data_IF_536089774748
#
_entry.id   IF_536089774748
#
_cell.length_a   1.000
_cell.length_b   1.000
_cell.length_c   1.000
_cell.angle_alpha   90.00
_cell.angle_beta   90.00
_cell.angle_gamma   90.00
#
_symmetry.space_group_name_H-M   'P 1'
#
loop_
_entity.id
_entity.type
_entity.pdbx_description
1 polymer ?
#
# COMPACT_ATOMS: atom_id res chain seq x y z
N UNK A 1 28.90 -18.78 -20.22
CA UNK A 1 29.93 -19.00 -18.86
C UNK A 1 31.23 -18.78 -19.69
N UNK A 2 31.87 -19.95 -20.47
CA UNK A 2 32.74 -20.24 -21.57
C UNK A 2 33.25 -19.00 -21.54
N UNK A 3 32.18 -18.29 -22.87
CA UNK A 3 33.02 -17.44 -23.77
C UNK A 3 33.11 -15.74 -22.48
N UNK A 4 32.83 -15.84 -21.54
CA UNK A 4 32.93 -14.84 -20.39
C UNK A 4 34.18 -15.38 -19.65
N UNK A 5 34.78 -16.62 -19.41
CA UNK A 5 35.80 -16.85 -18.84
C UNK A 5 37.49 -16.42 -20.25
N UNK A 6 37.20 -16.43 -21.05
CA UNK A 6 37.73 -16.45 -22.27
C UNK A 6 37.91 -14.96 -22.81
N UNK A 7 36.93 -13.97 -22.07
CA UNK A 7 36.83 -12.55 -22.71
C UNK A 7 38.53 -11.91 -22.08
N UNK A 8 38.83 -10.49 -22.35
CA UNK A 8 39.59 -9.93 -22.02
C UNK A 8 39.44 -8.89 -20.86
N UNK A 9 38.64 -9.41 -20.29
CA UNK A 9 37.83 -8.34 -18.91
C UNK A 9 38.48 -8.45 -17.80
N UNK A 10 38.77 -7.46 -16.61
CA UNK A 10 38.88 -8.09 -15.62
C UNK A 10 38.20 -9.12 -14.71
N UNK A 11 38.98 -10.19 -14.04
CA UNK A 11 38.30 -11.31 -12.96
C UNK A 11 37.12 -10.71 -12.26
N UNK A 12 37.58 -9.68 -11.31
CA UNK A 12 36.42 -9.67 -10.89
C UNK A 12 34.74 -9.29 -11.46
N UNK A 13 34.71 -9.08 -12.54
CA UNK A 13 33.82 -8.56 -13.33
C UNK A 13 33.09 -9.99 -14.20
N UNK A 14 34.40 -10.44 -14.21
CA UNK A 14 33.75 -12.07 -15.34
C UNK A 14 32.76 -13.01 -13.70
N UNK A 15 33.88 -12.65 -12.52
CA UNK A 15 32.99 -13.28 -11.26
C UNK A 15 31.96 -13.23 -11.47
N UNK A 16 32.03 -11.94 -11.36
CA UNK A 16 30.23 -11.21 -10.91
C UNK A 16 29.33 -11.46 -11.99
N UNK A 17 29.66 -11.58 -13.37
CA UNK A 17 28.62 -11.91 -14.54
C UNK A 17 28.75 -13.34 -14.25
N UNK A 18 29.53 -14.15 -14.04
CA UNK A 18 29.20 -15.43 -14.52
C UNK A 18 28.19 -16.00 -13.15
N UNK A 19 28.25 -15.46 -11.85
CA UNK A 19 27.33 -15.82 -10.93
C UNK A 19 25.89 -15.47 -10.98
N UNK A 20 25.80 -14.32 -12.06
CA UNK A 20 24.47 -13.93 -12.05
C UNK A 20 24.08 -14.85 -13.20
N UNK A 21 24.36 -15.17 -14.25
CA UNK A 21 24.38 -15.94 -15.22
C UNK A 21 23.72 -17.54 -14.78
N UNK A 22 24.49 -18.03 -13.93
CA UNK A 22 24.52 -18.90 -12.67
C UNK A 22 23.08 -18.99 -11.98
N UNK A 23 22.90 -17.86 -11.35
CA UNK A 23 21.84 -17.42 -10.71
C UNK A 23 20.36 -17.73 -11.39
N UNK A 24 20.62 -16.79 -12.57
CA UNK A 24 19.67 -16.84 -13.58
C UNK A 24 19.02 -18.10 -14.16
N UNK A 25 20.10 -18.82 -15.18
CA UNK A 25 20.11 -20.59 -15.39
C UNK A 25 19.23 -21.13 -14.39
N UNK A 26 19.89 -21.32 -13.16
CA UNK A 26 19.20 -22.38 -12.03
C UNK A 26 17.85 -21.71 -11.56
N UNK A 27 17.47 -20.28 -11.75
CA UNK A 27 16.38 -19.96 -11.48
C UNK A 27 15.13 -20.21 -12.51
N UNK A 28 15.21 -19.88 -13.84
CA UNK A 28 14.43 -20.82 -15.08
C UNK A 28 14.64 -22.23 -14.85
N UNK A 29 16.00 -23.00 -14.24
CA UNK A 29 15.88 -24.35 -14.12
C UNK A 29 14.51 -24.90 -13.39
N UNK A 30 15.07 -23.95 -12.14
CA UNK A 30 13.95 -24.61 -11.20
C UNK A 30 12.44 -24.22 -11.64
N UNK A 31 11.85 -23.51 -12.45
CA UNK A 31 10.91 -23.24 -12.79
C UNK A 31 10.16 -24.24 -13.18
N UNK A 32 11.00 -24.44 -13.93
CA UNK A 32 10.28 -25.76 -15.21
C UNK A 32 10.41 -26.93 -14.68
N UNK A 33 11.73 -27.67 -13.33
CA UNK A 33 11.48 -28.13 -12.99
C UNK A 33 10.36 -28.48 -11.60
N UNK A 34 9.69 -27.63 -11.21
CA UNK A 34 8.86 -27.44 -10.30
C UNK A 34 7.00 -27.79 -11.06
N UNK A 35 7.05 -27.36 -11.94
CA UNK A 35 5.86 -27.88 -12.93
C UNK A 35 5.57 -29.08 -13.61
N UNK A 36 7.36 -29.60 -14.21
CA UNK A 36 7.31 -30.64 -15.06
C UNK A 36 7.73 -31.76 -14.50
N UNK A 37 8.86 -31.71 -13.33
CA UNK A 37 9.74 -32.25 -12.95
C UNK A 37 10.92 -32.26 -13.60
N UNK A 38 11.81 -33.48 -13.64
CA UNK A 38 12.98 -33.69 -13.90
C UNK A 38 12.50 -33.34 -16.04
N UNK A 39 13.38 -32.52 -16.31
CA UNK A 39 13.33 -32.12 -18.32
C UNK A 39 15.09 -32.05 -18.62
N UNK A 40 14.75 -32.66 -19.85
CA UNK A 40 16.20 -32.13 -20.60
C UNK A 40 17.03 -30.63 -20.03
N UNK A 41 18.23 -31.24 -19.76
CA UNK A 41 19.12 -29.90 -19.65
C UNK A 41 20.50 -29.84 -20.53
N UNK A 42 19.99 -28.77 -21.90
CA UNK A 42 20.68 -28.49 -22.81
C UNK A 42 21.68 -26.85 -21.94
N UNK A 43 22.56 -27.46 -21.61
CA UNK A 43 24.09 -26.45 -20.86
C UNK A 43 24.37 -25.56 -22.17
N UNK A 44 24.60 -26.28 -23.44
CA UNK A 44 25.93 -26.31 -24.53
C UNK A 44 25.40 -25.13 -25.18
N UNK A 45 25.78 -24.27 -25.66
CA UNK A 45 25.27 -22.75 -26.25
C UNK A 45 24.86 -23.22 -27.48
N UNK A 46 25.64 -23.33 -28.06
CA UNK A 46 25.54 -24.70 -29.63
C UNK A 46 24.53 -25.06 -29.76
N UNK A 47 23.75 -26.25 -28.82
CA UNK A 47 22.79 -26.93 -29.46
C UNK A 47 21.72 -26.28 -28.83
N UNK A 48 21.58 -25.18 -27.94
CA UNK A 48 20.09 -24.55 -27.73
C UNK A 48 20.16 -23.80 -29.12
N UNK A 49 20.97 -23.00 -29.46
CA UNK A 49 21.13 -21.72 -31.11
C UNK A 49 21.26 -22.59 -32.33
N UNK A 50 21.76 -24.13 -32.35
CA UNK A 50 21.50 -24.61 -33.98
C UNK A 50 21.37 -25.62 -33.38
N UNK A 51 20.44 -26.46 -33.03
CA UNK A 51 20.19 -28.35 -32.34
C UNK A 51 20.76 -28.62 -34.05
N UNK A 52 21.40 -30.09 -33.15
CA UNK A 52 21.38 -30.91 -34.45
C UNK A 52 20.10 -31.62 -34.01
N UNK A 53 19.47 -32.12 -35.75
CA UNK A 53 18.33 -32.44 -35.68
C UNK A 53 18.53 -34.23 -35.01
N UNK A 54 19.29 -34.53 -34.90
CA UNK A 54 19.81 -35.86 -34.46
C UNK A 54 20.06 -36.32 -33.25
N UNK A 55 20.09 -34.74 -32.25
CA UNK A 55 20.50 -34.70 -30.78
C UNK A 55 19.10 -35.67 -29.96
N UNK A 56 19.50 -35.91 -29.61
CA UNK A 56 18.44 -36.15 -28.35
C UNK A 56 18.69 -36.36 -27.31
N UNK A 57 18.21 -35.38 -26.61
CA UNK A 57 18.82 -34.69 -25.02
C UNK A 57 17.63 -35.82 -23.85
N UNK A 58 18.70 -36.38 -23.36
CA UNK A 58 18.28 -37.17 -22.44
C UNK A 58 16.90 -36.98 -21.13
N UNK A 59 16.66 -37.29 -20.61
CA UNK A 59 15.64 -37.18 -19.25
C UNK A 59 16.29 -37.09 -18.05
N UNK A 60 16.95 -36.19 -17.36
CA UNK A 60 17.96 -36.71 -16.13
C UNK A 60 16.89 -37.22 -15.33
N UNK A 61 17.59 -37.62 -13.85
CA UNK A 61 16.65 -38.05 -12.45
C UNK A 61 16.54 -36.63 -11.83
N UNK A 62 15.88 -36.50 -11.11
CA UNK A 62 15.26 -35.76 -10.38
C UNK A 62 16.35 -35.18 -9.38
N UNK A 63 17.73 -36.42 -8.90
CA UNK A 63 18.82 -36.57 -7.94
C UNK A 63 20.24 -35.63 -9.22
N UNK A 64 19.81 -36.33 -10.16
CA UNK A 64 21.08 -35.24 -11.14
C UNK A 64 20.21 -33.57 -11.19
N UNK A 65 19.52 -33.21 -11.61
CA UNK A 65 18.69 -31.73 -11.74
C UNK A 65 19.01 -31.09 -10.41
N UNK A 66 18.88 -31.78 -8.85
CA UNK A 66 19.02 -31.49 -7.95
C UNK A 66 20.22 -30.64 -7.62
N UNK A 67 21.22 -31.82 -8.04
CA UNK A 67 22.69 -31.88 -7.60
C UNK A 67 22.97 -30.51 -8.34
N UNK A 68 22.52 -29.96 -9.95
CA UNK A 68 22.59 -29.34 -10.71
C UNK A 68 22.19 -28.15 -10.14
N UNK A 69 20.84 -27.74 -9.66
CA UNK A 69 20.38 -26.71 -9.33
C UNK A 69 21.13 -26.07 -7.69
N UNK A 70 21.56 -26.97 -7.05
CA UNK A 70 21.85 -26.77 -5.85
C UNK A 70 23.24 -26.50 -6.17
N UNK A 71 24.48 -27.18 -6.82
CA UNK A 71 25.58 -26.14 -7.06
C UNK A 71 25.38 -25.12 -7.73
N UNK A 72 24.72 -24.98 -8.86
CA UNK A 72 24.97 -23.61 -9.58
C UNK A 72 24.00 -22.56 -8.57
N UNK A 73 23.11 -22.42 -7.54
CA UNK A 73 22.56 -21.79 -7.17
C UNK A 73 23.77 -21.03 -5.50
N UNK A 74 24.62 -22.45 -4.88
CA UNK A 74 25.47 -22.07 -4.14
C UNK A 74 26.69 -21.40 -4.42
N UNK A 75 27.00 -21.50 -5.89
CA UNK A 75 28.17 -21.41 -6.41
C UNK A 75 27.95 -19.52 -6.45
N UNK A 76 26.79 -19.56 -7.30
CA UNK A 76 26.37 -18.04 -7.40
C UNK A 76 26.21 -17.33 -5.74
N UNK A 77 25.55 -17.88 -5.06
CA UNK A 77 25.27 -16.84 -3.54
C UNK A 77 26.82 -16.74 -3.04
N UNK A 78 27.56 -17.31 -3.41
CA UNK A 78 29.08 -17.29 -2.69
C UNK A 78 30.04 -16.18 -3.18
N UNK A 79 29.71 -16.03 -4.80
CA UNK A 79 30.18 -14.84 -5.70
C UNK A 79 29.33 -13.65 -5.30
N UNK A 80 28.29 -13.65 -5.11
CA UNK A 80 27.06 -12.54 -5.41
C UNK A 80 27.23 -11.92 -4.49
N UNK A 81 27.45 -10.28 -4.49
CA UNK A 81 26.86 -9.16 -3.45
C UNK A 81 25.86 -9.63 -2.76
N UNK A 82 25.70 -8.94 -1.42
CA UNK A 82 23.87 -8.99 -1.01
C UNK A 82 23.41 -7.67 -1.53
N UNK A 83 24.06 -6.67 -2.26
CA UNK A 83 23.31 -5.43 -2.83
C UNK A 83 24.06 -5.28 -3.65
N UNK A 84 23.13 -5.43 -5.01
CA UNK A 84 24.29 -5.39 -6.12
C UNK A 84 23.84 -3.41 -6.16
N UNK A 85 25.05 -2.92 -7.20
CA UNK A 85 25.33 -1.43 -7.74
C UNK A 85 23.96 -0.95 -8.47
N UNK A 86 22.95 -1.82 -9.11
CA UNK A 86 21.99 -1.60 -10.27
C UNK A 86 20.79 -2.43 -9.34
N UNK A 87 19.82 -2.11 -9.22
CA UNK A 87 18.69 -2.27 -8.49
C UNK A 87 18.25 -3.52 -10.14
N UNK A 88 17.28 -4.43 -9.39
CA UNK A 88 17.05 -5.53 -9.93
C UNK A 88 17.80 -6.50 -10.60
N UNK A 89 19.15 -6.27 -10.31
CA UNK A 89 19.89 -7.55 -10.96
C UNK A 89 20.22 -8.63 -9.65
N UNK A 90 20.46 -9.63 -9.78
CA UNK A 90 20.17 -10.80 -8.82
C UNK A 90 21.28 -10.90 -7.95
N UNK A 91 21.28 -10.99 -6.83
CA UNK A 91 21.69 -10.67 -5.50
C UNK A 91 22.27 -11.95 -5.20
N UNK A 92 22.69 -12.14 -3.97
CA UNK A 92 23.23 -13.35 -2.86
C UNK A 92 21.85 -13.56 -2.22
N UNK A 93 21.35 -12.91 -1.60
CA UNK A 93 19.62 -12.95 -1.02
C UNK A 93 19.03 -13.76 -2.04
N UNK A 94 18.63 -13.82 -2.61
CA UNK A 94 18.01 -13.94 -4.16
C UNK A 94 18.50 -15.32 -4.91
N UNK A 95 19.54 -15.74 -4.91
CA UNK A 95 20.33 -16.95 -5.10
C UNK A 95 20.03 -17.80 -4.36
N UNK A 96 20.04 -17.54 -2.82
CA UNK A 96 19.87 -18.79 -1.71
C UNK A 96 18.42 -18.64 -1.18
N UNK A 97 17.60 -17.68 -1.86
CA UNK A 97 16.30 -17.95 -1.46
C UNK A 97 15.20 -19.04 -2.61
N UNK A 98 16.29 -18.94 -3.92
CA UNK A 98 15.76 -20.19 -4.94
C UNK A 98 16.40 -21.30 -4.63
N UNK A 99 17.64 -21.56 -3.55
CA UNK A 99 17.73 -22.61 -3.27
C UNK A 99 17.13 -23.28 -1.95
N UNK A 100 16.24 -22.46 -1.40
CA UNK A 100 15.72 -22.25 -0.21
C UNK A 100 14.14 -23.06 -1.04
N UNK A 101 13.71 -22.38 -2.06
CA UNK A 101 12.81 -22.68 -3.01
C UNK A 101 13.22 -24.52 -3.05
N UNK A 102 13.86 -24.59 -3.57
CA UNK A 102 14.56 -26.51 -4.19
C UNK A 102 14.06 -27.12 -2.81
N UNK A 103 14.90 -26.81 -1.82
CA UNK A 103 14.88 -27.75 -0.30
C UNK A 103 13.71 -27.68 0.18
N UNK A 104 12.70 -26.57 0.28
CA UNK A 104 11.18 -26.76 0.60
C UNK A 104 10.59 -27.47 -0.56
N UNK A 105 10.92 -27.75 -1.88
CA UNK A 105 10.05 -27.93 -2.54
C UNK A 105 10.25 -29.72 -2.38
N UNK A 106 11.63 -30.05 -2.45
CA UNK A 106 12.30 -31.58 -2.36
C UNK A 106 11.56 -31.99 -0.78
N UNK A 107 11.41 -31.23 0.08
CA UNK A 107 11.10 -31.61 1.67
C UNK A 107 12.34 -31.73 2.50
N UNK A 108 13.60 -31.43 1.68
CA UNK A 108 14.87 -31.16 2.79
C UNK A 108 14.71 -30.35 3.77
N UNK A 109 13.89 -30.53 4.81
CA UNK A 109 13.86 -29.37 5.97
C UNK A 109 14.90 -29.00 6.57
N UNK A 110 15.94 -29.48 6.92
CA UNK A 110 17.11 -29.63 7.60
C UNK A 110 17.91 -28.47 6.95
N UNK A 111 17.72 -28.58 5.46
CA UNK A 111 18.53 -27.76 4.77
C UNK A 111 18.20 -26.53 4.09
N UNK A 112 16.61 -26.75 3.99
CA UNK A 112 15.76 -25.64 4.17
C UNK A 112 15.73 -24.48 5.39
N UNK A 113 15.45 -24.81 6.65
CA UNK A 113 16.27 -24.41 7.91
C UNK A 113 17.51 -23.95 7.66
N UNK A 114 18.28 -24.41 7.50
CA UNK A 114 20.26 -23.73 7.77
C UNK A 114 19.83 -22.61 6.61
N UNK A 115 19.36 -23.11 5.31
CA UNK A 115 19.67 -21.90 4.06
C UNK A 115 19.25 -20.51 5.03
N UNK A 116 17.34 -21.06 5.27
CA UNK A 116 16.96 -19.57 5.93
C UNK A 116 17.25 -19.31 6.45
N UNK A 117 18.18 -19.48 7.69
CA UNK A 117 18.58 -18.87 8.67
C UNK A 117 20.26 -17.89 7.95
N UNK A 118 20.87 -18.60 7.31
CA UNK A 118 21.38 -18.31 6.32
C UNK A 118 21.36 -16.84 5.39
N UNK A 119 19.85 -16.70 4.95
CA UNK A 119 19.29 -15.44 4.41
C UNK A 119 19.12 -14.62 6.06
N UNK A 120 18.62 -14.90 7.05
CA UNK A 120 18.09 -14.04 8.28
C UNK A 120 19.85 -13.83 8.69
N UNK A 121 20.39 -14.20 8.34
CA UNK A 121 22.22 -13.92 9.20
C UNK A 121 22.71 -12.95 8.39
N UNK A 122 22.67 -12.55 6.59
CA UNK A 122 22.66 -11.46 6.31
C UNK A 122 22.13 -10.29 6.61
N UNK A 123 21.33 -10.18 7.63
CA UNK A 123 21.19 -8.76 8.54
C UNK A 123 20.58 -7.78 7.41
N UNK A 124 20.35 -8.36 6.18
CA UNK A 124 20.03 -6.95 4.87
C UNK A 124 18.59 -6.57 4.80
N UNK A 125 17.63 -7.84 4.90
CA UNK A 125 16.18 -7.90 4.67
C UNK A 125 15.40 -7.32 6.04
N UNK A 126 13.86 -7.03 5.66
CA UNK A 126 13.66 -6.17 6.78
C UNK A 126 11.98 -6.86 5.83
N UNK A 127 11.16 -6.81 6.98
CA UNK A 127 9.45 -6.75 6.89
C UNK A 127 9.24 -5.24 6.92
N UNK A 128 8.34 -4.94 5.70
CA UNK A 128 7.86 -3.87 5.89
C UNK A 128 6.60 -3.54 6.06
N UNK A 129 6.70 -2.54 7.11
CA UNK A 129 5.70 -2.42 7.85
C UNK A 129 4.40 -2.28 7.24
N UNK A 130 4.01 -1.17 6.77
CA UNK A 130 2.99 -1.33 5.43
C UNK A 130 2.85 -2.40 4.10
N UNK A 131 1.87 -3.44 4.47
CA UNK A 131 1.75 -4.58 3.42
C UNK A 131 1.41 -3.79 2.07
N UNK A 132 0.46 -2.71 1.82
CA UNK A 132 0.31 -1.84 0.79
C UNK A 132 1.41 -1.78 0.02
N UNK A 133 2.41 -0.46 0.84
CA UNK A 133 3.52 0.15 0.34
C UNK A 133 5.05 -1.28 -0.21
N UNK A 134 4.73 -2.82 -0.09
CA UNK A 134 5.59 -3.34 -0.72
C UNK A 134 5.40 -3.36 -2.19
N UNK A 135 4.16 -3.06 -2.38
CA UNK A 135 3.99 -3.44 -4.15
C UNK A 135 3.88 -2.18 -4.45
N UNK A 136 4.39 -1.29 -4.32
CA UNK A 136 4.08 0.18 -4.64
C UNK A 136 5.04 0.84 -5.60
N UNK A 137 5.03 1.36 -6.57
CA UNK A 137 5.79 2.13 -7.16
C UNK A 137 6.82 3.22 -6.85
N UNK A 138 6.11 3.90 -5.78
CA UNK A 138 6.42 5.23 -4.92
C UNK A 138 7.67 4.52 -3.63
N UNK A 139 7.92 2.86 -3.92
CA UNK A 139 8.27 2.39 -3.01
C UNK A 139 9.44 0.89 -2.99
N UNK A 140 9.49 0.79 -4.40
CA UNK A 140 10.52 0.20 -5.27
C UNK A 140 12.00 -0.16 -4.03
N UNK A 141 12.57 -1.21 -4.46
CA UNK A 141 13.96 -1.53 -3.79
C UNK A 141 13.39 -1.81 -2.27
N UNK A 142 12.56 -1.62 -1.43
CA UNK A 142 12.36 -1.49 -0.11
C UNK A 142 13.14 -2.96 0.18
N UNK A 143 13.26 -3.23 1.15
CA UNK A 143 14.03 -4.32 2.35
C UNK A 143 13.51 -5.45 2.55
N UNK A 144 12.18 -5.49 2.08
CA UNK A 144 11.50 -6.84 1.66
C UNK A 144 11.62 -8.09 0.50
N UNK A 145 11.92 -6.66 -0.47
CA UNK A 145 12.03 -7.22 -2.24
C UNK A 145 13.10 -8.12 -2.09
N UNK A 146 13.29 -9.17 -2.92
CA UNK A 146 14.20 -10.11 -2.73
C UNK A 146 14.70 -10.52 -4.12
N UNK A 147 13.34 -10.75 -5.10
CA UNK A 147 14.19 -10.49 -6.82
C UNK A 147 12.55 -9.90 -7.30
N UNK A 148 12.86 -9.09 -8.51
CA UNK A 148 11.97 -8.44 -9.12
C UNK A 148 12.09 -8.41 -10.56
N UNK A 149 11.03 -8.37 -11.42
CA UNK A 149 11.51 -7.88 -12.82
C UNK A 149 10.88 -6.31 -12.38
N UNK A 150 11.61 -5.50 -13.00
CA UNK A 150 11.60 -4.08 -12.90
C UNK A 150 10.31 -3.77 -14.06
N UNK A 151 9.97 -2.88 -14.37
CA UNK A 151 9.35 -2.28 -14.80
C UNK A 151 8.63 -0.23 -14.55
N UNK A 152 8.96 0.26 -16.19
CA UNK A 152 8.87 1.81 -16.04
C UNK A 152 7.29 2.10 -16.36
N UNK A 153 6.60 3.10 -16.80
CA UNK A 153 4.74 3.08 -16.69
C UNK A 153 4.95 3.98 -18.25
N UNK A 154 5.94 3.12 -19.09
CA UNK A 154 6.03 3.21 -20.68
C UNK A 154 5.75 2.27 -21.24
N UNK A 155 4.98 2.28 -22.63
CA UNK A 155 4.95 1.46 -23.71
C UNK A 155 6.20 0.39 -23.84
N UNK A 156 6.07 -0.93 -23.87
CA UNK A 156 7.44 -1.96 -24.08
C UNK A 156 8.26 -1.89 -23.10
N UNK A 157 8.06 -1.35 -21.39
CA UNK A 157 8.80 -1.46 -20.85
C UNK A 157 8.13 -1.48 -19.36
N UNK A 158 6.23 -1.22 -19.44
CA UNK A 158 5.25 -0.83 -18.68
C UNK A 158 5.10 -3.19 -18.12
N UNK A 159 4.34 -2.82 -17.29
CA UNK A 159 3.97 -4.16 -17.34
C UNK A 159 1.95 -4.14 -17.49
N UNK A 160 1.04 -5.05 -17.52
CA UNK A 160 0.01 -4.84 -17.19
C UNK A 160 -1.09 -5.90 -16.14
N UNK A 161 -0.24 -5.41 -14.69
CA UNK A 161 -1.25 -6.13 -14.02
C UNK A 161 -2.26 -5.81 -13.32
N UNK A 162 -2.41 -3.80 -13.61
CA UNK A 162 -3.96 -3.63 -12.93
C UNK A 162 -4.80 -3.48 -14.17
N UNK A 163 -4.08 -3.58 -15.86
CA UNK A 163 -5.08 -3.83 -17.21
C UNK A 163 -5.55 -5.16 -17.02
N UNK A 164 -5.19 -6.35 -16.65
CA UNK A 164 -5.89 -7.67 -16.61
C UNK A 164 -6.93 -7.79 -15.58
N UNK A 165 -7.18 -6.52 -14.24
CA UNK A 165 -7.70 -6.26 -13.19
C UNK A 165 -8.99 -5.61 -12.96
N UNK A 166 -8.57 -4.47 -13.69
CA UNK A 166 -9.74 -3.24 -13.42
C UNK A 166 -10.76 -3.22 -14.20
N UNK A 167 -12.10 -3.13 -14.52
CA UNK A 167 -13.22 -2.69 -15.55
C UNK A 167 -12.88 -1.56 -16.21
N UNK A 168 -12.85 -2.08 -17.48
CA UNK A 168 -13.04 -0.53 -18.68
C UNK A 168 -13.33 0.56 -18.22
N UNK A 169 -14.36 0.67 -17.21
CA UNK A 169 -14.59 2.08 -16.66
C UNK A 169 -14.16 2.70 -15.67
N UNK A 170 -13.20 2.31 -15.07
CA UNK A 170 -12.42 2.31 -13.59
C UNK A 170 -11.68 3.82 -13.70
N UNK A 171 -12.50 4.41 -12.60
CA UNK A 171 -11.85 5.82 -12.63
C UNK A 171 -10.35 5.79 -11.20
N UNK A 172 -9.58 5.98 -12.25
CA UNK A 172 -7.87 6.12 -11.53
C UNK A 172 -8.24 7.24 -10.07
N UNK A 173 -8.01 7.18 -8.92
CA UNK A 173 -7.79 8.00 -7.93
C UNK A 173 -6.89 8.69 -7.97
N UNK A 174 -6.02 8.51 -8.63
CA UNK A 174 -5.26 9.96 -9.21
C UNK A 174 -5.10 10.14 -10.11
N UNK A 175 -6.69 10.50 -11.31
CA UNK A 175 -6.96 11.16 -12.05
C UNK A 175 -6.15 11.16 -13.56
N UNK A 176 -5.47 9.76 -13.86
CA UNK A 176 -4.47 9.30 -14.43
C UNK A 176 -5.38 8.12 -15.60
N UNK A 177 -5.25 8.45 -16.87
CA UNK A 177 -5.89 7.45 -17.90
C UNK A 177 -5.25 5.89 -17.67
N UNK A 178 -6.30 5.02 -16.79
CA UNK A 178 -6.19 4.06 -16.51
C UNK A 178 -6.96 2.91 -18.05
N UNK A 179 -6.46 1.77 -18.64
CA UNK A 179 -7.41 1.11 -19.33
C UNK A 179 -7.60 -0.38 -18.50
N UNK A 180 -8.26 -0.28 -18.42
CA UNK A 180 -8.92 -1.92 -17.72
C UNK A 180 -9.59 -2.86 -18.93
N UNK A 181 -8.87 -4.68 -18.75
CA UNK A 181 -9.37 -5.73 -19.50
C UNK A 181 -10.63 -6.69 -18.94
N UNK A 182 -10.70 -6.32 -17.61
CA UNK A 182 -11.37 -7.23 -16.27
C UNK A 182 -11.54 -8.60 -16.59
N UNK A 183 -10.20 -8.79 -16.49
CA UNK A 183 -9.54 -10.39 -17.30
C UNK A 183 -10.00 -11.20 -15.90
N UNK A 184 -9.50 -10.49 -14.24
CA UNK A 184 -9.16 -11.03 -12.74
C UNK A 184 -9.81 -10.42 -11.83
N UNK A 185 -10.27 -11.88 -11.27
CA UNK A 185 -11.50 -11.07 -9.94
C UNK A 185 -10.80 -12.65 -9.18
N UNK A 186 -10.81 -11.76 -7.94
CA UNK A 186 -10.47 -12.85 -6.41
C UNK A 186 -12.00 -13.60 -5.94
N UNK A 187 -12.00 -14.20 -6.26
CA UNK A 187 -13.24 -15.28 -5.84
C UNK A 187 -13.82 -14.65 -4.59
N UNK A 188 -15.51 -14.35 -4.37
CA UNK A 188 -16.12 -14.11 -2.98
C UNK A 188 -15.40 -15.17 -1.65
N UNK A 189 -16.02 -16.87 -2.11
CA UNK A 189 -15.41 -17.25 -1.04
C UNK A 189 -13.73 -17.20 -0.68
N UNK A 190 -12.89 -17.04 -1.14
CA UNK A 190 -11.81 -16.56 -0.95
C UNK A 190 -11.75 -15.15 -0.30
N UNK A 191 -12.45 -14.03 -0.71
CA UNK A 191 -12.71 -12.76 -0.31
C UNK A 191 -12.86 -12.54 1.10
N UNK A 192 -14.12 -13.65 1.44
CA UNK A 192 -14.40 -13.63 2.78
C UNK A 192 -13.59 -14.59 3.54
N UNK A 193 -12.54 -14.85 3.45
CA UNK A 193 -11.75 -16.00 4.42
C UNK A 193 -11.06 -14.66 4.91
N UNK A 194 -10.68 -13.82 4.31
CA UNK A 194 -10.06 -12.20 5.00
C UNK A 194 -11.00 -11.50 6.42
N UNK A 195 -10.23 -12.02 7.50
CA UNK A 195 -10.45 -11.13 8.76
C UNK A 195 -10.84 -9.45 8.37
N UNK A 196 -12.44 -9.07 8.75
CA UNK A 196 -12.47 -7.83 8.38
C UNK A 196 -11.29 -6.58 8.97
N UNK A 197 -10.82 -6.95 9.86
CA UNK A 197 -9.39 -6.00 10.30
C UNK A 197 -8.38 -6.38 9.88
N UNK A 198 -8.47 -7.34 8.64
CA UNK A 198 -7.09 -7.36 7.90
C UNK A 198 -6.77 -6.46 6.56
N UNK A 199 -5.53 -5.87 7.15
CA UNK A 199 -5.80 -4.40 6.33
C UNK A 199 -5.45 -5.46 4.33
N UNK A 200 -4.80 -6.51 4.50
CA UNK A 200 -4.68 -7.00 2.84
C UNK A 200 -6.49 -7.14 2.32
N UNK A 201 -7.29 -7.28 3.04
CA UNK A 201 -8.65 -7.26 2.36
C UNK A 201 -8.73 -6.20 1.69
N UNK A 202 -8.35 -4.53 2.15
CA UNK A 202 -8.48 -3.39 1.51
C UNK A 202 -7.96 -3.42 0.21
N UNK A 203 -6.99 -4.19 -0.30
CA UNK A 203 -6.01 -4.47 -1.11
C UNK A 203 -6.98 -5.21 -2.68
N UNK A 204 -8.13 -5.75 -1.95
CA UNK A 204 -8.74 -6.27 -2.57
C UNK A 204 -10.13 -5.35 -2.61
N UNK A 205 -10.49 -4.70 -3.83
CA UNK A 205 -11.62 -4.10 -4.09
C UNK A 205 -13.10 -5.02 -3.99
N UNK A 206 -14.15 -4.62 -3.68
CA UNK A 206 -15.28 -5.45 -3.72
C UNK A 206 -16.19 -4.21 -4.45
N UNK A 207 -15.46 -2.71 -4.66
CA UNK A 207 -16.47 -2.14 -4.76
C UNK A 207 -15.09 -0.85 -5.66
N UNK A 208 -15.88 0.17 -6.85
CA UNK A 208 -15.15 1.13 -7.31
C UNK A 208 -15.90 2.35 -7.51
N UNK A 209 -14.84 2.89 -7.67
CA UNK A 209 -15.52 4.31 -8.63
C UNK A 209 -15.48 4.68 -10.12
N UNK A 210 -16.99 4.30 -11.12
CA UNK A 210 -16.14 4.18 -12.70
C UNK A 210 -16.29 6.06 -13.39
N UNK A 211 -15.86 5.57 -14.52
CA UNK A 211 -15.80 7.08 -14.71
C UNK A 211 -16.42 8.01 -14.83
N UNK A 212 -17.78 7.41 -15.32
CA UNK A 212 -19.16 8.90 -14.57
C UNK A 212 -19.36 9.03 -13.24
N UNK A 213 -18.67 8.65 -12.18
CA UNK A 213 -18.33 9.33 -11.17
C UNK A 213 -19.48 8.30 -9.86
N UNK A 214 -20.08 7.41 -10.78
CA UNK A 214 -20.90 6.32 -9.65
C UNK A 214 -20.07 5.15 -9.09
N UNK A 215 -20.57 4.96 -7.60
CA UNK A 215 -19.82 3.51 -7.15
C UNK A 215 -20.28 2.36 -7.68
N UNK A 216 -19.80 1.55 -7.95
CA UNK A 216 -19.95 0.17 -8.61
C UNK A 216 -19.44 -0.93 -7.71
N UNK A 217 -20.91 -1.50 -7.06
CA UNK A 217 -20.59 -2.65 -6.11
C UNK A 217 -20.68 -4.48 -6.82
N UNK A 218 -19.76 -4.24 -6.99
CA UNK A 218 -19.05 -5.91 -7.62
C UNK A 218 -20.32 -6.95 -7.18
N UNK A 219 -20.16 -7.16 -5.96
CA UNK A 219 -21.20 -8.19 -5.70
C UNK A 219 -22.52 -7.94 -5.95
N UNK A 220 -23.14 -7.11 -6.09
CA UNK A 220 -24.93 -6.40 -6.45
C UNK A 220 -24.97 -6.82 -7.23
N UNK A 221 -23.71 -5.96 -8.33
CA UNK A 221 -23.81 -6.56 -9.70
C UNK A 221 -23.74 -7.73 -10.47
N UNK A 222 -23.31 -8.48 -9.55
CA UNK A 222 -23.37 -10.09 -9.58
C UNK A 222 -21.81 -10.70 -10.69
N UNK A 223 -21.20 -9.69 -10.61
CA UNK A 223 -19.70 -10.15 -10.63
C UNK A 223 -19.15 -11.09 -9.48
N UNK A 224 -17.90 -12.25 -10.20
CA UNK A 224 -17.35 -12.95 -9.81
C UNK A 224 -16.51 -12.74 -8.76
N UNK A 225 -16.51 -11.85 -8.13
CA UNK A 225 -15.10 -11.79 -7.14
C UNK A 225 -14.74 -10.16 -7.28
N UNK A 226 -14.15 -9.90 -6.26
CA UNK A 226 -13.61 -8.51 -5.99
C UNK A 226 -12.45 -8.06 -6.85
N UNK A 227 -12.10 -6.86 -7.18
CA UNK A 227 -10.70 -6.77 -8.11
C UNK A 227 -9.28 -6.63 -6.88
N UNK A 228 -8.34 -7.92 -7.27
CA UNK A 228 -7.29 -7.93 -6.59
C UNK A 228 -6.34 -6.94 -7.00
N UNK A 229 -6.08 -6.21 -6.10
CA UNK A 229 -5.39 -4.90 -6.50
C UNK A 229 -4.28 -4.84 -5.65
N UNK A 230 -3.48 -5.85 -5.52
CA UNK A 230 -2.23 -5.75 -4.37
C UNK A 230 -1.36 -5.01 -4.38
N UNK A 231 -1.13 -4.78 -5.88
CA UNK A 231 0.08 -3.81 -6.46
C UNK A 231 -0.67 -2.03 -6.36
N UNK A 232 -1.72 -1.69 -6.31
CA UNK A 232 -2.24 -0.81 -6.54
C UNK A 232 -2.21 -0.24 -7.64
N UNK A 233 -2.39 1.00 -7.95
CA UNK A 233 -2.52 2.02 -9.20
C UNK A 233 -1.49 2.50 -9.19
N UNK A 234 -0.23 2.60 -10.42
CA UNK A 234 0.92 3.38 -10.43
C UNK A 234 0.10 4.96 -10.31
N UNK A 235 0.64 5.88 -10.09
CA UNK A 235 0.30 6.97 -10.18
C UNK A 235 0.99 8.08 -11.44
N UNK A 236 1.89 7.45 -12.35
CA UNK A 236 2.26 7.60 -13.60
C UNK A 236 1.82 6.60 -14.52
N UNK A 237 0.90 5.62 -14.26
CA UNK A 237 0.23 4.90 -15.29
C UNK A 237 -0.04 5.63 -16.34
N UNK A 238 -0.19 4.96 -17.82
CA UNK A 238 -0.68 5.33 -18.72
C UNK A 238 -1.35 4.63 -19.81
N UNK A 239 -2.26 4.44 -20.03
CA UNK A 239 -3.50 3.21 -20.86
C UNK A 239 -3.40 2.12 -19.78
N UNK A 240 -2.60 0.85 -20.45
CA UNK A 240 -2.65 -0.93 -20.08
C UNK A 240 -1.24 -0.63 -19.15
N UNK A 241 -0.13 0.43 -19.20
CA UNK A 241 1.28 0.22 -19.09
C UNK A 241 1.14 0.66 -17.26
N UNK A 242 1.84 -0.24 -16.34
CA UNK A 242 2.02 0.50 -15.00
C UNK A 242 3.74 0.20 -15.04
N UNK A 243 4.28 1.23 -13.89
CA UNK A 243 5.66 0.65 -13.23
C UNK A 243 5.90 -0.07 -12.21
N UNK A 244 4.96 -0.32 -11.44
CA UNK A 244 5.08 -1.19 -10.40
C UNK A 244 5.67 -2.39 -10.91
N UNK A 245 6.90 -2.65 -10.44
CA UNK A 245 7.83 -4.03 -9.97
C UNK A 245 6.82 -5.09 -10.29
N UNK A 246 7.46 -6.01 -11.20
CA UNK A 246 6.59 -7.51 -10.67
C UNK A 246 7.92 -8.11 -9.98
N UNK A 247 7.12 -7.85 -8.30
CA UNK A 247 7.98 -9.01 -7.37
C UNK A 247 7.36 -10.13 -7.46
N UNK A 248 8.72 -11.28 -7.20
CA UNK A 248 9.13 -12.60 -7.71
C UNK A 248 9.50 -13.36 -6.82
N UNK A 249 10.44 -12.37 -5.58
CA UNK A 249 10.38 -13.23 -4.40
C UNK A 249 10.62 -12.10 -3.20
N UNK A 250 10.24 -12.81 -2.11
CA UNK A 250 10.11 -11.55 -0.49
C UNK A 250 10.39 -12.31 0.37
N UNK A 251 11.00 -11.37 1.86
CA UNK A 251 11.65 -12.05 2.66
C UNK A 251 10.58 -12.48 3.71
N UNK A 252 9.17 -12.16 3.67
CA UNK A 252 7.99 -12.72 4.19
C UNK A 252 8.55 -14.18 4.06
N UNK A 253 8.37 -14.67 2.30
CA UNK A 253 8.20 -16.10 1.61
C UNK A 253 9.42 -16.63 3.06
N UNK A 254 10.59 -16.52 3.05
CA UNK A 254 11.70 -16.86 3.71
C UNK A 254 11.26 -17.42 5.45
N UNK A 255 10.79 -16.13 6.17
CA UNK A 255 10.16 -16.08 6.95
C UNK A 255 9.04 -17.34 7.11
N UNK A 256 8.39 -17.83 6.39
CA UNK A 256 7.34 -18.65 6.24
C UNK A 256 7.96 -20.38 5.94
N UNK A 257 8.26 -20.06 5.17
CA UNK A 257 9.64 -21.33 4.97
C UNK A 257 10.42 -22.19 6.21
N UNK A 258 10.66 -20.98 6.40
CA UNK A 258 11.72 -20.92 7.94
C UNK A 258 10.67 -21.72 9.27
N UNK A 259 9.46 -21.20 9.27
CA UNK A 259 8.64 -21.68 9.94
C UNK A 259 7.94 -23.14 9.99
N UNK A 260 7.47 -23.04 8.86
CA UNK A 260 7.33 -24.85 8.17
C UNK A 260 8.18 -26.05 8.23
N UNK A 261 9.40 -25.14 7.87
CA UNK A 261 10.65 -26.08 7.98
C UNK A 261 11.27 -26.55 9.16
N UNK A 262 10.81 -25.68 10.30
CA UNK A 262 11.09 -25.79 12.16
C UNK A 262 9.60 -27.11 12.09
N UNK A 263 8.71 -26.37 11.83
CA UNK A 263 7.68 -27.78 12.31
C UNK A 263 7.19 -28.90 12.01
N UNK A 264 8.38 -29.09 10.31
CA UNK A 264 8.05 -30.42 10.00
C UNK A 264 9.15 -30.95 10.66
N UNK A 265 10.45 -30.85 11.26
CA UNK A 265 11.29 -31.20 11.73
C UNK A 265 10.98 -31.16 13.10
N UNK A 266 10.34 -30.65 14.34
CA UNK A 266 10.03 -30.48 15.34
C UNK A 266 8.95 -30.31 16.03
N UNK A 267 7.55 -30.64 14.92
CA UNK A 267 6.58 -30.33 15.40
C UNK A 267 6.08 -29.16 16.22
N UNK A 268 4.51 -28.49 16.52
CA UNK A 268 4.14 -27.52 16.72
C UNK A 268 5.25 -26.99 17.67
N UNK A 269 5.50 -25.73 17.73
CA UNK A 269 7.09 -25.06 18.49
C UNK A 269 6.72 -23.46 18.59
N UNK A 270 7.36 -22.99 19.57
CA UNK A 270 7.39 -21.80 19.95
C UNK A 270 7.69 -20.78 18.50
N UNK A 271 9.02 -21.30 17.75
CA UNK A 271 9.79 -20.66 16.90
C UNK A 271 9.13 -20.30 15.68
N UNK A 272 7.84 -21.52 15.42
CA UNK A 272 7.30 -21.30 14.24
C UNK A 272 6.45 -20.25 14.12
N UNK A 273 5.27 -20.39 15.72
CA UNK A 273 4.32 -19.47 15.74
C UNK A 273 4.34 -18.25 15.88
N UNK A 274 6.10 -17.96 16.44
CA UNK A 274 6.66 -16.32 16.61
C UNK A 274 6.82 -15.29 15.19
N UNK A 275 7.53 -16.62 14.21
CA UNK A 275 7.63 -16.25 12.60
C UNK A 275 6.05 -15.87 11.90
N UNK A 276 5.32 -16.82 12.46
CA UNK A 276 3.63 -16.87 11.90
C UNK A 276 3.03 -15.39 12.48
N UNK A 277 3.26 -14.84 13.43
CA UNK A 277 2.99 -13.87 14.18
C UNK A 277 3.67 -12.53 13.95
N UNK A 278 4.65 -12.92 13.25
CA UNK A 278 5.26 -11.53 13.10
C UNK A 278 4.74 -10.92 11.47
N UNK A 279 4.73 -11.91 10.77
CA UNK A 279 3.88 -11.62 9.53
C UNK A 279 2.20 -11.55 9.56
N UNK A 280 1.41 -11.94 11.16
CA UNK A 280 -0.01 -11.58 11.07
C UNK A 280 0.04 -10.12 11.87
N UNK A 281 1.27 -9.83 12.47
CA UNK A 281 0.95 -8.18 13.26
C UNK A 281 0.88 -7.54 12.26
N UNK A 282 2.00 -7.47 11.31
CA UNK A 282 2.12 -6.32 10.01
C UNK A 282 0.44 -6.76 9.29
N UNK A 283 0.06 -8.07 8.91
CA UNK A 283 -1.38 -7.82 8.12
C UNK A 283 -2.25 -7.25 8.90
N UNK A 284 -2.68 -7.36 10.01
CA UNK A 284 -3.21 -6.75 11.04
C UNK A 284 -2.77 -5.30 11.81
N UNK A 285 -1.81 -4.71 11.19
CA UNK A 285 -0.90 -3.53 11.75
C UNK A 285 -0.92 -3.41 12.78
N UNK A 286 -0.22 -4.16 13.77
CA UNK A 286 0.49 -4.51 14.89
C UNK A 286 1.74 -3.66 15.28
N UNK A 287 1.72 -2.71 15.88
CA UNK A 287 3.42 -2.41 15.97
C UNK A 287 3.42 -1.18 15.10
N UNK A 288 2.12 -1.43 13.90
CA UNK A 288 2.53 0.18 13.22
C UNK A 288 1.70 0.88 13.58
N UNK A 289 1.84 1.98 13.94
CA UNK A 289 0.94 3.23 14.02
C UNK A 289 0.62 3.98 12.47
N UNK A 290 -0.75 3.47 12.05
CA UNK A 290 -1.01 4.34 10.62
C UNK A 290 -0.53 5.96 11.17
N UNK A 291 -0.01 6.27 9.71
CA UNK A 291 0.62 7.66 9.80
C UNK A 291 -0.45 8.35 9.72
N UNK A 292 -0.02 10.01 10.59
CA UNK A 292 -0.94 11.27 10.00
C UNK A 292 -0.98 11.15 8.73
N UNK A 293 -2.16 11.60 7.92
CA UNK A 293 -2.07 11.53 6.65
C UNK A 293 -3.52 12.68 6.36
N UNK A 294 -2.69 14.20 6.06
CA UNK A 294 -3.38 15.17 5.62
C UNK A 294 -4.76 14.36 4.67
N UNK A 295 -5.84 15.28 4.56
CA UNK A 295 -7.27 14.70 4.19
C UNK A 295 -7.08 16.22 3.37
N UNK A 296 -7.14 17.43 3.90
CA UNK A 296 -6.96 18.66 3.32
C UNK A 296 -6.28 19.28 3.96
N UNK A 297 -5.45 20.43 3.48
CA UNK A 297 -5.24 21.78 4.15
C UNK A 297 -5.83 22.97 3.17
N UNK A 298 -6.33 24.21 3.57
CA UNK A 298 -6.86 25.03 2.54
C UNK A 298 -6.37 26.57 3.68
N UNK A 299 -5.64 26.67 2.63
CA UNK A 299 -4.81 28.50 2.79
C UNK A 299 -5.69 29.44 2.33
N UNK A 300 -6.61 29.17 1.69
CA UNK A 300 -7.62 30.54 0.57
C UNK A 300 -6.44 31.10 -0.29
N UNK A 301 -5.76 31.04 -0.59
CA UNK A 301 -4.62 31.79 -2.10
C UNK A 301 -5.76 31.44 -3.04
N UNK A 302 -6.43 31.00 -3.13
CA UNK A 302 -7.59 31.05 -4.39
C UNK A 302 -8.68 32.32 -4.63
N UNK A 303 -9.39 32.39 -5.77
CA UNK A 303 -10.57 33.42 -5.56
C UNK A 303 -11.81 32.80 -5.60
N UNK A 304 -12.69 33.37 -5.18
CA UNK A 304 -14.36 32.54 -5.50
C UNK A 304 -14.93 32.76 -6.65
N UNK A 305 -15.50 31.25 -6.98
CA UNK A 305 -16.07 30.81 -8.11
C UNK A 305 -17.42 30.58 -7.43
N UNK A 306 -18.09 31.41 -7.66
CA UNK A 306 -19.89 31.37 -6.90
C UNK A 306 -19.92 32.12 -5.21
N UNK A 307 -20.36 30.68 -5.03
CA UNK A 307 -20.01 30.53 -3.67
C UNK A 307 -19.02 29.72 -3.01
N UNK A 308 -18.42 29.33 -3.52
CA UNK A 308 -16.88 28.13 -3.52
C UNK A 308 -15.67 28.67 -3.47
N UNK A 309 -14.88 28.31 -2.77
CA UNK A 309 -13.42 29.00 -2.52
C UNK A 309 -12.80 27.43 -1.94
N UNK A 310 -11.74 26.66 -2.41
CA UNK A 310 -10.95 26.07 -2.43
C UNK A 310 -11.95 24.64 -2.71
N UNK A 311 -11.96 23.75 -1.09
CA UNK A 311 -12.91 22.83 -0.71
C UNK A 311 -14.23 23.10 -0.65
N UNK A 312 -14.32 24.69 0.17
CA UNK A 312 -15.17 25.39 0.93
C UNK A 312 -16.53 25.98 0.27
N UNK A 313 -17.70 25.39 0.55
CA UNK A 313 -18.84 26.02 0.00
C UNK A 313 -19.21 27.36 1.21
N UNK A 314 -20.02 28.16 0.89
CA UNK A 314 -20.69 29.05 1.79
C UNK A 314 -21.58 29.43 1.49
N UNK A 315 -22.74 29.05 2.55
CA UNK A 315 -24.54 28.39 3.05
C UNK A 315 -24.63 29.34 3.36
N UNK A 316 -25.87 29.96 2.75
CA UNK A 316 -27.11 30.91 4.08
C UNK A 316 -28.39 30.05 3.64
N UNK A 317 -28.78 29.41 4.75
CA UNK A 317 -30.14 28.65 5.02
C UNK A 317 -31.39 29.60 5.42
N UNK A 318 -30.97 30.36 5.46
CA UNK A 318 -31.75 31.29 6.31
C UNK A 318 -32.31 32.95 5.33
N UNK A 319 -31.92 33.33 4.58
CA UNK A 319 -32.10 34.26 3.92
C UNK A 319 -33.41 35.39 4.36
N UNK A 320 -34.36 34.45 4.25
CA UNK A 320 -36.00 34.79 4.50
C UNK A 320 -36.31 35.18 5.92
N UNK A 321 -35.41 34.50 7.22
CA UNK A 321 -35.24 34.78 8.16
C UNK A 321 -34.17 35.94 8.84
N UNK A 322 -33.67 36.84 7.66
CA UNK A 322 -32.82 38.02 8.00
C UNK A 322 -31.54 37.32 8.28
N UNK A 323 -30.87 36.05 7.99
CA UNK A 323 -29.65 35.78 8.32
C UNK A 323 -28.69 36.40 6.70
N UNK A 324 -27.59 37.18 6.64
CA UNK A 324 -26.95 38.07 6.19
C UNK A 324 -26.04 38.18 6.27
N UNK A 325 -24.43 37.37 5.50
CA UNK A 325 -23.29 37.75 4.75
C UNK A 325 -22.52 38.48 3.64
N UNK A 326 -21.51 38.63 4.19
CA UNK A 326 -20.63 38.52 2.53
C UNK A 326 -18.99 38.04 2.99
N UNK A 327 -18.39 37.62 1.98
CA UNK A 327 -17.21 36.85 2.12
C UNK A 327 -16.34 37.09 1.15
N UNK A 328 -15.14 37.42 1.21
CA UNK A 328 -14.17 37.91 -0.11
C UNK A 328 -12.50 36.99 0.84
N UNK A 329 -11.82 37.41 0.23
CA UNK A 329 -10.44 36.69 -0.05
C UNK A 329 -9.85 37.90 0.81
N UNK A 330 -9.20 37.75 1.72
CA UNK A 330 -8.35 39.05 2.15
C UNK A 330 -6.78 39.18 2.22
N UNK A 331 -6.83 39.46 0.93
CA UNK A 331 -5.12 39.77 0.33
C UNK A 331 -3.84 40.65 1.71
N UNK A 332 -4.42 41.21 2.74
CA UNK A 332 -3.80 42.13 3.94
C UNK A 332 -2.63 41.71 4.88
N UNK A 333 -3.07 40.51 4.90
CA UNK A 333 -2.05 39.72 5.83
C UNK A 333 -2.55 39.60 7.06
N UNK A 334 -3.61 39.77 7.58
CA UNK A 334 -4.57 40.11 8.87
C UNK A 334 -4.15 38.47 9.61
N UNK A 335 -4.14 37.99 9.18
CA UNK A 335 -3.53 36.22 10.05
C UNK A 335 -2.28 36.29 10.00
N UNK A 336 -1.01 37.56 9.32
CA UNK A 336 0.42 37.14 9.38
C UNK A 336 0.97 35.72 8.55
N UNK A 337 -0.17 35.32 7.70
CA UNK A 337 0.04 34.31 6.72
C UNK A 337 0.17 34.04 5.71
N UNK A 338 -0.21 35.32 4.65
CA UNK A 338 -0.92 35.24 3.38
C UNK A 338 -1.87 36.05 3.07
N UNK A 339 -2.75 35.26 2.32
CA UNK A 339 -4.08 35.40 2.32
C UNK A 339 -5.47 34.31 3.04
N UNK A 340 -6.29 35.20 3.48
CA UNK A 340 -7.14 34.82 4.46
C UNK A 340 -8.65 34.61 3.79
N UNK A 341 -9.24 33.80 4.11
CA UNK A 341 -11.38 33.92 4.05
C UNK A 341 -11.01 34.70 4.86
N UNK A 342 -11.92 35.90 4.42
CA UNK A 342 -12.54 36.95 5.53
C UNK A 342 -14.35 36.84 4.95
N UNK A 343 -14.55 36.82 6.34
CA UNK A 343 -16.33 36.62 6.42
C UNK A 343 -17.19 38.01 7.13
N UNK A 344 -17.76 38.98 6.55
CA UNK A 344 -18.77 39.93 7.18
C UNK A 344 -20.07 39.31 7.34
N UNK A 345 -20.40 38.83 8.94
CA UNK A 345 -21.88 38.45 9.35
C UNK A 345 -22.53 39.95 9.73
N UNK A 346 -23.16 40.21 8.87
CA UNK A 346 -23.97 41.53 9.34
C UNK A 346 -25.47 40.92 10.40
N UNK A 347 -25.93 39.62 9.85
CA UNK A 347 -26.74 38.95 10.78
C UNK A 347 -26.45 37.28 10.69
N UNK A 348 -26.50 37.03 12.05
CA UNK A 348 -26.57 35.66 11.70
C UNK A 348 -27.93 35.00 11.90
N UNK A 349 -28.94 35.20 12.36
CA UNK A 349 -30.02 34.74 12.45
C UNK A 349 -30.28 33.86 13.71
N UNK A 350 -31.23 33.05 14.05
CA UNK A 350 -31.37 32.23 15.00
C UNK A 350 -30.86 30.97 15.30
N UNK A 351 -30.84 30.25 14.57
CA UNK A 351 -30.17 29.14 14.33
C UNK A 351 -29.05 28.77 14.24
N UNK A 352 -28.14 27.69 14.75
CA UNK A 352 -27.13 27.72 14.11
C UNK A 352 -26.49 27.19 12.72
N UNK A 353 -27.62 26.82 12.24
CA UNK A 353 -27.28 25.59 10.86
C UNK A 353 -27.30 26.98 9.77
N UNK A 354 -27.72 28.59 10.13
CA UNK A 354 -28.34 29.35 9.07
C UNK A 354 -27.15 29.38 7.83
N UNK A 355 -26.03 30.21 8.82
CA UNK A 355 -24.96 30.14 8.32
C UNK A 355 -24.03 29.30 8.50
N UNK A 356 -23.31 28.61 7.28
CA UNK A 356 -22.32 27.24 7.12
C UNK A 356 -21.29 27.80 5.99
N UNK A 357 -20.24 27.61 6.17
CA UNK A 357 -18.78 27.11 5.83
C UNK A 357 -18.94 25.88 5.32
N UNK A 358 -18.79 25.13 4.70
CA UNK A 358 -18.70 23.71 4.51
C UNK A 358 -18.02 22.87 3.55
N UNK A 359 -17.79 21.44 3.82
CA UNK A 359 -17.18 20.78 2.95
C UNK A 359 -17.11 19.25 3.53
N UNK A 360 -16.98 18.62 2.36
CA UNK A 360 -17.38 17.05 2.51
C UNK A 360 -16.23 15.78 2.15
N UNK A 361 -15.55 16.03 3.69
CA UNK A 361 -14.28 15.15 3.43
C UNK A 361 -14.52 13.22 3.34
N UNK A 362 -14.07 12.85 2.68
CA UNK A 362 -13.79 11.24 3.09
C UNK A 362 -13.27 11.01 4.24
N UNK A 363 -13.51 10.31 4.84
CA UNK A 363 -13.31 9.95 6.30
C UNK A 363 -13.06 8.41 6.56
N UNK A 364 -12.44 7.76 7.13
CA UNK A 364 -12.22 5.82 7.27
C UNK A 364 -12.34 5.52 8.86
N UNK A 365 -13.34 4.59 8.03
CA UNK A 365 -13.33 3.61 9.21
C UNK A 365 -12.65 3.44 10.56
N UNK A 366 -13.02 4.03 11.87
CA UNK A 366 -12.03 3.43 13.02
C UNK A 366 -11.20 4.52 13.33
N UNK A 367 -11.41 5.40 11.98
CA UNK A 367 -9.92 6.77 12.13
C UNK A 367 -10.61 7.66 13.05
N UNK A 368 -9.44 7.89 14.22
CA UNK A 368 -9.63 10.20 14.68
C UNK A 368 -8.77 10.84 13.27
N UNK A 369 -9.74 11.95 14.01
CA UNK A 369 -9.28 13.56 12.84
C UNK A 369 -8.42 14.21 13.80
N UNK A 370 -7.78 15.29 13.46
CA UNK A 370 -7.78 16.88 13.90
C UNK A 370 -7.80 17.44 12.97
N UNK A 371 -9.24 18.75 13.81
CA UNK A 371 -8.85 19.71 12.92
C UNK A 371 -7.94 20.67 13.35
N UNK A 372 -7.66 21.66 13.02
CA UNK A 372 -6.95 22.81 13.11
C UNK A 372 -7.21 23.89 11.88
N UNK A 373 -7.10 25.27 12.60
CA UNK A 373 -7.30 26.73 12.08
C UNK A 373 -6.86 27.58 12.79
N UNK A 374 -6.43 28.94 12.05
CA UNK A 374 -6.30 30.13 12.78
C UNK A 374 -7.46 30.91 12.20
N UNK A 375 -8.27 31.63 13.43
CA UNK A 375 -8.91 32.53 13.68
C UNK A 375 -8.61 33.92 14.03
N UNK A 376 -9.68 34.89 14.01
CA UNK A 376 -9.87 36.27 14.43
C UNK A 376 -11.14 37.14 13.63
N UNK A 377 -10.90 37.32 14.94
CA UNK A 377 -12.87 38.54 14.82
C UNK A 377 -13.03 39.96 15.05
N UNK A 378 -13.56 40.87 15.08
CA UNK A 378 -13.32 41.79 15.26
C UNK A 378 -14.00 42.07 16.42
N UNK A 379 -15.38 40.94 16.90
CA UNK A 379 -16.09 41.59 18.16
C UNK A 379 -15.67 40.05 18.61
N UNK A 380 -15.75 40.07 19.67
CA UNK A 380 -16.14 38.70 20.89
C UNK A 380 -17.16 37.74 20.44
N UNK A 381 -16.86 36.51 19.86
CA UNK A 381 -18.17 35.93 19.69
C UNK A 381 -17.67 34.49 20.03
N UNK A 382 -18.66 33.59 19.53
CA UNK A 382 -18.75 32.24 19.69
C UNK A 382 -19.54 31.72 18.96
N UNK A 383 -19.02 30.75 18.39
CA UNK A 383 -20.04 29.72 17.19
C UNK A 383 -19.21 28.30 17.03
N UNK A 384 -19.81 27.65 16.60
CA UNK A 384 -19.61 25.81 16.48
C UNK A 384 -18.78 25.27 15.42
N UNK A 385 -17.64 24.51 15.82
CA UNK A 385 -17.46 23.31 14.26
C UNK A 385 -18.17 22.57 14.42
N UNK A 386 -18.59 22.03 13.71
CA UNK A 386 -19.19 20.41 13.61
C UNK A 386 -18.82 19.80 12.55
N UNK A 387 -18.69 18.21 12.92
CA UNK A 387 -18.59 17.07 11.84
C UNK A 387 -20.15 16.16 11.76
N UNK A 388 -20.55 15.84 10.91
CA UNK A 388 -21.82 15.42 11.10
C UNK A 388 -21.73 14.25 9.99
N UNK A 389 -22.26 13.15 10.16
CA UNK A 389 -22.57 11.85 9.33
C UNK A 389 -21.99 10.77 10.13
N UNK A 390 -20.70 9.87 9.27
CA UNK A 390 -19.82 8.64 10.16
C UNK A 390 -18.55 9.12 10.95
N UNK A 391 -18.63 10.49 11.19
CA UNK A 391 -17.78 11.03 12.16
C UNK A 391 -18.56 11.87 12.91
N UNK A 392 -19.13 12.14 13.98
CA UNK A 392 -19.45 12.87 14.43
C UNK A 392 -18.73 13.61 15.85
N UNK A 393 -18.60 15.26 15.68
CA UNK A 393 -18.19 15.88 16.59
C UNK A 393 -18.52 17.25 16.92
N UNK A 394 -18.29 17.75 17.81
CA UNK A 394 -18.81 19.37 18.23
C UNK A 394 -18.23 19.94 19.13
N UNK A 395 -17.58 21.44 18.55
CA UNK A 395 -16.80 21.89 19.45
C UNK A 395 -17.47 23.51 19.43
N UNK A 396 -17.58 24.16 20.36
CA UNK A 396 -17.67 25.94 20.60
C UNK A 396 -16.10 26.52 20.33
N UNK A 397 -16.31 27.66 19.46
CA UNK A 397 -15.23 28.05 19.50
C UNK A 397 -15.54 29.36 20.23
N UNK A 398 -14.97 29.85 21.07
CA UNK A 398 -14.77 31.84 21.52
C UNK A 398 -13.71 32.30 20.89
N UNK A 399 -13.76 33.25 20.40
CA UNK A 399 -12.73 34.49 20.00
C UNK A 399 -13.28 35.62 20.84
N UNK A 400 -12.05 36.38 21.23
CA UNK A 400 -11.81 37.96 21.78
C UNK A 400 -11.41 38.58 20.39
N UNK A 401 -12.27 40.15 20.48
CA UNK A 401 -12.05 41.10 19.45
C UNK A 401 -10.23 41.36 19.56
N UNK A 402 -9.90 41.54 18.11
CA UNK A 402 -8.51 41.66 17.87
C UNK A 402 -7.65 40.40 18.20
N UNK A 403 -7.75 39.46 19.02
CA UNK A 403 -7.02 38.08 18.61
C UNK A 403 -7.19 37.29 17.63
N UNK A 404 -5.64 36.92 17.85
CA UNK A 404 -5.36 35.24 16.47
C UNK A 404 -5.42 34.33 17.61
N UNK A 405 -6.39 33.57 17.00
CA UNK A 405 -6.38 32.06 17.72
C UNK A 405 -6.07 31.16 17.07
N UNK A 406 -5.04 30.15 17.25
CA UNK A 406 -4.84 28.82 16.65
C UNK A 406 -6.01 27.76 17.35
N UNK A 407 -6.67 27.51 16.54
CA UNK A 407 -7.69 26.59 17.08
C UNK A 407 -7.06 24.85 16.95
N UNK A 408 -7.71 23.97 17.43
CA UNK A 408 -7.27 22.96 17.61
C UNK A 408 -8.18 21.80 18.37
N UNK A 409 -8.63 20.76 17.70
CA UNK A 409 -9.53 19.88 17.99
C UNK A 409 -9.20 18.29 17.47
N UNK A 410 -9.75 17.43 18.03
CA UNK A 410 -9.66 15.84 17.34
C UNK A 410 -11.41 15.63 17.94
N UNK A 411 -11.48 14.49 16.52
CA UNK A 411 -12.73 13.50 16.73
C UNK A 411 -12.57 12.48 17.45
N UNK A 412 -13.75 11.72 17.47
CA UNK A 412 -14.04 10.94 18.17
C UNK A 412 -13.47 9.75 16.79
N UNK A 413 -13.65 8.32 16.50
CA UNK A 413 -13.46 7.43 15.46
C UNK A 413 -14.54 7.28 14.31
N UNK A 414 -14.10 7.53 13.55
CA UNK A 414 -14.96 7.51 12.25
C UNK A 414 -15.86 5.95 12.74
N UNK A 415 -17.06 5.87 12.08
CA UNK A 415 -18.24 4.99 12.02
C UNK A 415 -18.41 3.82 10.53
N UNK A 416 -17.86 4.76 9.56
CA UNK A 416 -18.01 3.72 7.83
C UNK A 416 -17.01 4.94 7.42
N UNK A 417 -16.85 4.26 6.16
CA UNK A 417 -15.91 5.32 4.88
C UNK A 417 -16.87 5.28 4.25
N UNK A 418 -17.49 6.53 4.58
CA UNK A 418 -17.85 7.69 3.97
C UNK A 418 -17.88 9.29 3.89
N UNK A 419 -18.35 10.15 3.10
CA UNK A 419 -18.00 11.64 3.45
C UNK A 419 -18.54 12.20 4.44
N UNK A 420 -18.19 12.90 5.37
CA UNK A 420 -18.99 13.03 6.25
C UNK A 420 -18.95 14.95 5.84
N UNK A 421 -19.90 15.73 6.53
CA UNK A 421 -19.65 17.51 6.90
C UNK A 421 -19.02 18.31 7.66
N UNK A 422 -18.51 18.50 6.97
CA UNK A 422 -17.27 19.24 8.57
C UNK A 422 -17.59 21.13 7.62
N UNK A 423 -18.56 21.57 9.23
CA UNK A 423 -18.59 22.79 8.70
C UNK A 423 -18.52 23.71 9.84
N UNK A 424 -17.88 24.85 9.85
CA UNK A 424 -18.19 26.31 10.93
C UNK A 424 -19.68 27.06 10.52
N UNK A 425 -20.14 26.64 12.18
CA UNK A 425 -21.73 27.02 12.15
C UNK A 425 -21.64 28.23 12.77
N UNK A 426 -21.97 29.35 11.71
CA UNK A 426 -21.91 31.08 12.26
C UNK A 426 -23.36 31.43 11.98
N UNK A 427 -24.47 30.54 12.34
CA UNK A 427 -25.65 30.83 12.83
C UNK A 427 -25.65 31.01 14.38
N UNK A 428 -26.88 31.97 14.78
CA UNK A 428 -26.80 32.16 16.48
C UNK A 428 -25.30 32.97 17.10
N UNK A 429 -23.89 33.60 16.33
CA UNK A 429 -23.03 33.52 15.95
C UNK A 429 -22.65 35.20 17.19
N UNK A 430 -24.04 36.04 16.75
CA UNK A 430 -24.27 37.73 16.67
C UNK A 430 -24.42 38.35 15.54
N UNK A 431 -24.47 39.62 15.28
CA UNK A 431 -24.50 40.05 14.40
C UNK A 431 -23.20 41.36 14.05
N UNK A 432 -22.67 41.64 13.15
CA UNK A 432 -22.03 43.14 12.47
C UNK A 432 -20.49 42.70 13.14
N UNK A 433 -19.88 41.81 12.73
CA UNK A 433 -18.60 41.16 13.37
C UNK A 433 -18.11 41.04 11.86
N UNK A 434 -16.57 41.03 11.67
CA UNK A 434 -15.91 40.12 10.95
C UNK A 434 -14.79 38.85 11.66
N UNK A 435 -14.81 38.02 10.43
CA UNK A 435 -14.15 36.47 11.08
C UNK A 435 -12.89 36.70 9.98
N UNK A 436 -12.00 36.76 10.35
CA UNK A 436 -11.00 36.01 9.54
C UNK A 436 -10.74 34.30 9.73
N UNK A 437 -10.47 33.65 8.56
CA UNK A 437 -9.96 32.12 8.89
C UNK A 437 -8.90 31.69 8.07
N UNK A 438 -7.90 30.84 8.40
CA UNK A 438 -6.62 30.47 7.44
C UNK A 438 -6.07 29.49 8.09
N UNK A 439 -5.62 28.54 7.37
CA UNK A 439 -4.94 27.47 7.55
C UNK A 439 -5.73 26.09 8.36
N UNK A 440 -6.63 25.60 7.45
CA UNK A 440 -7.91 24.56 7.77
C UNK A 440 -7.26 23.33 7.50
N UNK A 441 -6.70 23.11 8.85
CA UNK A 441 -5.91 21.20 8.13
C UNK A 441 -7.26 20.00 8.95
N UNK A 442 -7.60 19.72 8.21
CA UNK A 442 -8.14 18.07 8.64
C UNK A 442 -7.30 17.13 8.26
N UNK A 443 -7.03 16.18 9.55
CA UNK A 443 -6.00 15.23 9.03
C UNK A 443 -6.22 14.16 9.86
N UNK A 444 -6.25 13.18 9.03
CA UNK A 444 -6.10 11.65 9.74
C UNK A 444 -5.36 11.47 10.75
N UNK A 445 -5.55 11.39 12.32
CA UNK A 445 -4.31 11.03 13.26
C UNK A 445 -3.88 9.90 13.17
N UNK A 446 -2.83 9.90 13.47
CA UNK A 446 -1.70 8.84 13.83
C UNK A 446 -2.85 7.95 14.51
N UNK A 447 -2.98 6.37 14.24
CA UNK A 447 -3.71 5.58 14.82
C UNK A 447 -2.85 3.99 15.20
N UNK A 448 -2.34 3.93 16.81
CA UNK A 448 -1.91 2.51 16.66
C UNK A 448 -2.78 1.63 16.36
N UNK A 449 -2.61 0.25 15.73
CA UNK A 449 -3.49 -0.97 15.30
C UNK A 449 -4.15 -1.42 16.58
N UNK A 450 -5.46 -1.07 16.63
CA UNK A 450 -6.21 -1.80 17.59
C UNK A 450 -6.40 -3.32 17.38
N UNK A 451 -5.52 -4.02 17.06
CA UNK A 451 -5.63 -5.78 17.29
C UNK A 451 -5.65 -5.88 18.48
N UNK A 452 -6.65 -6.93 19.02
CA UNK A 452 -6.79 -7.16 20.25
C UNK A 452 -5.78 -8.62 20.18
N UNK A 453 -5.40 -8.95 21.16
CA UNK A 453 -4.82 -10.61 21.75
C UNK A 453 -5.53 -11.79 21.11
N UNK A 454 -6.90 -11.65 20.48
CA UNK A 454 -7.68 -13.10 20.05
C UNK A 454 -7.05 -13.06 18.35
N UNK A 455 -5.75 -12.17 17.68
CA UNK A 455 -5.41 -12.30 16.31
C UNK A 455 -4.21 -13.08 16.53
N UNK A 456 -3.55 -12.71 17.67
CA UNK A 456 -1.88 -13.68 17.98
C UNK A 456 -2.14 -15.06 18.29
N UNK A 457 -1.64 -15.71 17.34
CA UNK A 457 -1.68 -17.46 17.69
C UNK A 457 -0.93 -17.84 18.58
N UNK A 458 -1.62 -18.55 19.66
CA UNK A 458 -0.76 -19.54 20.87
C UNK A 458 -0.34 -20.83 20.63
N UNK A 459 1.02 -20.95 21.25
CA UNK A 459 1.53 -22.44 20.61
C UNK A 459 0.11 -23.93 20.80
N UNK A 460 -0.31 -23.68 21.81
CA UNK A 460 -1.63 -24.27 22.26
C UNK A 460 -2.92 -24.11 21.11
N UNK A 461 -3.01 -23.64 20.13
CA UNK A 461 -4.05 -23.11 19.16
C UNK A 461 -3.58 -24.40 17.88
N UNK A 462 -2.52 -25.10 18.17
CA UNK A 462 -1.70 -26.01 17.15
C UNK A 462 -1.36 -27.20 17.89
N UNK A 463 -2.45 -28.37 18.18
CA UNK A 463 -2.33 -29.61 18.75
C UNK A 463 -1.22 -30.78 17.67
N UNK A 464 -0.87 -30.21 16.48
CA UNK A 464 -0.14 -31.46 15.59
C UNK A 464 0.55 -30.32 14.31
N UNK A 465 1.01 -31.18 13.78
CA UNK A 465 2.63 -30.48 12.35
C UNK A 465 0.78 -30.58 11.56
N UNK A 466 -0.11 -30.75 10.96
CA UNK A 466 -1.02 -30.28 9.99
C UNK A 466 -1.80 -28.97 10.30
N UNK A 467 -2.52 -28.83 11.62
CA UNK A 467 -2.66 -27.79 12.38
C UNK A 467 -1.89 -26.43 12.19
N UNK A 468 -0.76 -26.68 12.29
CA UNK A 468 0.57 -25.37 12.38
C UNK A 468 0.75 -25.38 10.71
N UNK A 469 0.59 -26.17 9.95
CA UNK A 469 0.47 -26.34 8.25
C UNK A 469 0.00 -25.55 7.78
N UNK A 470 -1.81 -25.74 8.18
CA UNK A 470 -2.44 -25.28 7.34
C UNK A 470 -2.89 -24.28 7.66
N UNK A 471 -2.14 -23.36 8.48
CA UNK A 471 -2.57 -21.70 8.81
C UNK A 471 -1.43 -21.18 7.92
#
# INVERSE_FOLDING_TARGET
>A
IAKMEESPVAQSVKDLYIAEVRALRAFFMFDLYRLYGPMPMILEADQAINPDPDYKPYRPTSEEVGTFLTTELRAAADALPVEQAEYGRITKGAALHYLLKYYMHEKQWQNALETANEIIGLNYYELEKDYASIFSAQNEGNKELMFVVRAEPLADYGNHTYANILPGDYASPYGNIVEGWSGHRMPWEFYDTFDENDRRRALAQAEYTSKSGATVDLRASGDVGALPLKYGIDPEATGTWAGNDKVLDRYAEVLLFKAEALNELNGPNQGSVDLINDIRKRAFGFGTSLPAIPVFKESFDGEFVDNVIGIFSMNNYDQAGGSAWKYDVDKNNTLNNGNSLHVEVESSGTEFWTLQMRTEPLVAKGRKYSIKMKLKASKDIQFEIRVEGPLSHMESISLKAGEVKEFSTQTGKATEDQNCALFLALGNSGSGYELWIDEIEFTAMEQAADGGDAIIKQLSDFPDKESLRDW
#
